data_IF_918389657124
#
_entry.id   IF_918389657124
#
_cell.length_a   1.000
_cell.length_b   1.000
_cell.length_c   1.000
_cell.angle_alpha   90.00
_cell.angle_beta   90.00
_cell.angle_gamma   90.00
#
_symmetry.space_group_name_H-M   'P 1'
#
loop_
_entity.id
_entity.type
_entity.pdbx_description
1 polymer ?
#
# COMPACT_ATOMS: atom_id res chain seq x y z
N UNK A 1 3.66 44.06 -15.93
CA UNK A 1 2.40 43.95 -15.09
C UNK A 1 1.81 42.51 -15.30
N UNK A 2 1.86 41.89 -16.91
CA UNK A 2 1.23 40.93 -17.46
C UNK A 2 1.96 39.62 -16.56
N UNK A 3 3.32 39.29 -16.46
CA UNK A 3 3.78 38.75 -15.72
C UNK A 3 4.18 38.02 -14.35
N UNK A 4 3.17 39.11 -13.19
CA UNK A 4 3.12 39.12 -12.17
C UNK A 4 2.09 38.24 -12.48
N UNK A 5 0.92 38.49 -13.46
CA UNK A 5 -0.63 37.85 -13.43
C UNK A 5 -0.18 36.06 -13.61
N UNK A 6 0.45 35.74 -14.15
CA UNK A 6 0.68 34.43 -14.46
C UNK A 6 1.38 33.68 -13.58
N UNK A 7 2.13 34.03 -12.52
CA UNK A 7 2.21 33.59 -11.43
C UNK A 7 1.75 33.64 -10.23
N UNK A 8 0.77 34.26 -10.04
CA UNK A 8 -0.80 34.15 -9.53
C UNK A 8 -1.00 33.29 -9.85
N UNK A 9 -2.14 32.86 -11.38
CA UNK A 9 -2.58 32.01 -11.69
C UNK A 9 -2.22 30.91 -11.64
N UNK A 10 -0.83 30.25 -11.93
CA UNK A 10 0.24 29.35 -11.55
C UNK A 10 0.19 29.13 -9.78
N UNK A 11 0.18 29.67 -8.92
CA UNK A 11 -0.38 29.48 -7.57
C UNK A 11 -1.22 28.87 -7.43
N UNK A 12 -2.36 29.34 -7.99
CA UNK A 12 -3.91 28.98 -7.78
C UNK A 12 -4.12 27.40 -8.07
N UNK A 13 -3.22 27.01 -9.34
CA UNK A 13 -3.92 25.62 -9.65
C UNK A 13 -3.08 24.88 -8.92
N UNK A 14 -2.30 24.83 -7.81
CA UNK A 14 -1.72 24.01 -7.00
C UNK A 14 -2.49 23.45 -5.91
N UNK A 15 -3.72 24.20 -5.37
CA UNK A 15 -4.70 24.01 -4.06
C UNK A 15 -5.72 23.51 -4.51
N UNK A 16 -5.63 21.96 -5.43
CA UNK A 16 -6.46 20.90 -4.79
C UNK A 16 -5.88 19.52 -4.86
N UNK A 17 -4.59 19.14 -4.12
CA UNK A 17 -4.48 17.95 -3.28
C UNK A 17 -5.59 17.83 -2.16
N UNK A 18 -6.92 18.71 -2.02
CA UNK A 18 -8.18 17.90 -0.66
C UNK A 18 -7.89 16.27 -0.60
N UNK A 19 -7.00 16.08 0.58
CA UNK A 19 -7.30 14.61 0.93
C UNK A 19 -9.07 14.33 0.81
N UNK A 20 -9.91 13.71 -0.42
CA UNK A 20 -10.82 13.30 0.08
C UNK A 20 -11.02 12.11 0.14
N UNK A 21 -11.74 12.44 1.64
CA UNK A 21 -12.23 10.95 2.04
C UNK A 21 -13.81 10.68 1.63
N UNK A 22 -13.50 9.16 0.96
CA UNK A 22 -14.91 8.98 0.64
C UNK A 22 -15.48 7.54 1.69
N UNK A 23 -17.18 7.56 1.89
CA UNK A 23 -17.38 6.30 2.64
C UNK A 23 -18.35 5.90 1.36
N UNK A 24 -18.27 4.75 2.35
CA UNK A 24 -19.11 3.01 1.36
C UNK A 24 -20.46 3.48 1.69
N UNK A 25 -21.28 3.04 0.92
CA UNK A 25 -22.30 3.34 0.89
C UNK A 25 -23.18 1.80 0.12
N UNK A 26 -24.44 1.04 1.33
CA UNK A 26 -24.74 -0.06 0.37
C UNK A 26 -25.89 0.02 -0.10
N UNK A 27 -25.92 -0.45 -1.10
CA UNK A 27 -27.02 -0.44 -2.28
C UNK A 27 -27.56 -1.90 -2.66
N UNK A 28 -27.30 -2.48 -1.77
CA UNK A 28 -28.30 -4.05 -1.64
C UNK A 28 -27.32 -5.31 -2.34
N UNK A 29 -26.49 -4.98 -3.60
CA UNK A 29 -25.94 -5.60 -4.47
C UNK A 29 -24.59 -5.12 -4.53
N UNK A 30 -24.34 -3.93 -4.44
CA UNK A 30 -23.26 -3.19 -5.20
C UNK A 30 -22.21 -2.14 -4.36
N UNK A 31 -21.23 -2.39 -4.08
CA UNK A 31 -20.61 -1.59 -3.10
C UNK A 31 -20.69 -0.47 -4.04
N UNK A 32 -20.39 0.54 -3.21
CA UNK A 32 -20.23 2.05 -3.68
C UNK A 32 -19.54 3.36 -3.03
N UNK A 33 -18.98 3.71 -3.06
CA UNK A 33 -17.96 4.94 -2.27
C UNK A 33 -18.63 6.09 -3.08
N UNK A 34 -18.66 7.47 -1.83
CA UNK A 34 -19.34 8.62 -1.72
C UNK A 34 -18.09 9.21 -1.17
N UNK A 35 -18.20 10.52 -1.67
CA UNK A 35 -17.58 11.37 -1.46
C UNK A 35 -17.99 11.98 -0.10
N UNK A 36 -17.94 13.30 0.70
CA UNK A 36 -18.68 14.06 2.06
C UNK A 36 -19.70 14.58 1.20
N UNK A 37 -19.42 15.07 -0.02
CA UNK A 37 -20.39 15.98 -0.68
C UNK A 37 -21.71 15.48 -1.82
N UNK A 38 -21.72 13.84 -1.32
CA UNK A 38 -22.59 12.67 -2.34
C UNK A 38 -22.24 12.34 -3.29
N UNK A 39 -21.44 12.77 -4.01
CA UNK A 39 -20.75 12.29 -5.33
C UNK A 39 -20.43 10.78 -5.09
N UNK A 40 -20.53 10.00 -6.71
CA UNK A 40 -20.24 8.77 -6.08
C UNK A 40 -18.80 8.82 -7.26
N UNK A 41 -17.75 8.31 -5.91
CA UNK A 41 -16.70 8.03 -6.45
C UNK A 41 -16.50 6.72 -7.10
N UNK A 42 -16.63 6.12 -6.17
CA UNK A 42 -16.85 4.34 -6.70
C UNK A 42 -18.35 3.87 -6.99
N UNK A 43 -18.20 3.13 -8.35
CA UNK A 43 -19.65 2.80 -8.89
C UNK A 43 -19.32 1.64 -9.36
N UNK A 44 -18.66 0.38 -8.88
CA UNK A 44 -18.22 -0.85 -10.07
C UNK A 44 -18.86 -2.06 -9.25
N UNK A 45 -19.46 -2.85 -10.51
CA UNK A 45 -19.79 -4.07 -9.61
C UNK A 45 -19.22 -5.16 -9.82
N UNK A 46 -17.70 -4.45 -9.87
CA UNK A 46 -16.84 -6.01 -9.56
C UNK A 46 -16.46 -6.24 -8.28
N UNK A 47 -16.73 -5.00 -7.32
CA UNK A 47 -16.38 -5.36 -6.00
C UNK A 47 -17.73 -6.04 -5.31
N UNK A 48 -17.99 -6.90 -4.34
CA UNK A 48 -18.73 -7.68 -3.96
C UNK A 48 -18.98 -7.46 -2.27
N UNK A 49 -17.59 -7.04 -2.01
CA UNK A 49 -17.36 -7.06 0.00
C UNK A 49 -16.10 -5.83 -0.04
N UNK A 50 -16.59 -4.86 0.97
CA UNK A 50 -16.12 -3.42 1.50
C UNK A 50 -15.51 -4.01 2.61
N UNK A 51 -14.16 -4.16 3.08
CA UNK A 51 -13.65 -4.28 4.22
C UNK A 51 -12.88 -3.07 4.90
N UNK A 52 -13.13 -2.28 3.97
CA UNK A 52 -12.87 -0.81 4.64
C UNK A 52 -14.03 -0.24 4.34
N UNK A 53 -15.11 0.73 5.52
CA UNK A 53 -15.80 1.41 5.37
C UNK A 53 -15.29 3.20 4.71
N UNK A 54 -14.68 3.68 5.59
CA UNK A 54 -14.15 5.09 5.14
C UNK A 54 -13.29 5.28 4.49
N UNK A 55 -12.78 5.82 3.32
CA UNK A 55 -11.18 5.64 3.00
C UNK A 55 -10.69 7.16 2.82
N UNK A 56 -10.08 7.38 3.41
CA UNK A 56 -8.98 8.75 3.31
C UNK A 56 -8.00 8.86 2.60
N UNK A 57 -7.20 7.59 2.47
CA UNK A 57 -5.97 7.13 1.65
C UNK A 57 -5.90 6.24 1.25
N UNK A 58 -6.00 4.55 1.41
CA UNK A 58 -6.46 3.56 1.01
C UNK A 58 -7.50 2.85 1.80
N UNK A 59 -8.11 1.61 0.78
CA UNK A 59 -9.14 0.86 1.65
C UNK A 59 -8.99 -0.62 0.54
N UNK A 60 -9.29 -1.57 1.62
CA UNK A 60 -9.62 -2.83 0.61
C UNK A 60 -10.87 -3.06 0.20
N UNK A 61 -11.43 -3.95 -0.84
CA UNK A 61 -12.60 -3.88 -0.97
C UNK A 61 -11.95 -5.71 -1.99
N UNK A 62 -13.38 -6.55 -1.87
CA UNK A 62 -13.41 -8.18 -2.51
C UNK A 62 -13.76 -8.02 -3.57
N UNK A 63 -13.19 -8.82 -4.99
CA UNK A 63 -13.88 -8.70 -6.06
C UNK A 63 -14.42 -10.29 -6.43
N UNK A 64 -15.24 -10.51 -7.17
CA UNK A 64 -16.02 -11.49 -7.54
C UNK A 64 -15.41 -12.34 -7.73
N UNK A 65 -14.00 -12.63 -7.97
CA UNK A 65 -13.08 -13.71 -8.44
C UNK A 65 -12.54 -14.13 -6.89
N UNK A 66 -13.07 -13.35 -6.16
CA UNK A 66 -11.91 -13.93 -4.83
C UNK A 66 -10.64 -13.11 -4.79
N UNK A 67 -9.85 -12.03 -5.14
CA UNK A 67 -9.68 -11.23 -4.84
C UNK A 67 -9.89 -10.04 -3.89
N UNK A 68 -9.04 -9.57 -3.46
CA UNK A 68 -8.85 -8.48 -2.30
C UNK A 68 -7.88 -7.47 -3.20
N UNK A 69 -8.71 -6.49 -3.17
CA UNK A 69 -7.53 -5.06 -4.02
C UNK A 69 -7.87 -3.98 -3.03
N UNK A 70 -6.20 -3.22 -3.17
CA UNK A 70 -6.26 -2.20 -2.76
C UNK A 70 -6.70 -1.32 -3.78
N UNK A 71 -7.71 0.00 -3.01
CA UNK A 71 -8.14 1.28 -4.13
C UNK A 71 -7.70 2.17 -3.14
N UNK A 72 -8.01 3.69 -3.83
CA UNK A 72 -6.90 4.23 -3.02
C UNK A 72 -8.43 5.62 -2.71
N UNK A 73 -8.69 6.81 -2.43
CA UNK A 73 -9.13 7.79 -1.80
C UNK A 73 -10.14 8.40 -3.09
N UNK A 74 -9.47 7.86 -4.57
CA UNK A 74 -9.67 9.12 -5.82
C UNK A 74 -10.54 7.26 -6.56
N UNK A 75 -10.96 6.14 -5.82
CA UNK A 75 -11.24 4.90 -6.75
C UNK A 75 -10.80 4.15 -6.97
N UNK A 76 -9.25 4.40 -7.77
CA UNK A 76 -8.26 3.80 -8.22
C UNK A 76 -7.77 2.79 -7.24
N UNK A 77 -7.49 1.25 -8.78
CA UNK A 77 -6.82 0.31 -8.06
C UNK A 77 -5.60 0.73 -8.08
N UNK A 78 -4.98 0.35 -6.76
CA UNK A 78 -3.27 -0.01 -6.96
C UNK A 78 -2.67 -1.16 -6.92
N UNK A 79 -3.01 -2.28 -6.32
CA UNK A 79 -2.65 -3.88 -6.64
C UNK A 79 -3.60 -4.87 -5.54
N UNK A 80 -3.04 -5.90 -5.73
CA UNK A 80 -3.93 -6.92 -4.97
C UNK A 80 -3.07 -7.10 -3.60
N UNK A 81 -3.67 -7.47 -2.98
CA UNK A 81 -3.55 -7.77 -1.63
C UNK A 81 -3.45 -9.39 -0.89
N UNK A 82 -2.63 -9.49 -0.16
CA UNK A 82 -2.27 -11.07 0.24
C UNK A 82 -3.95 -11.31 1.03
N UNK A 83 -3.77 -12.25 0.61
CA UNK A 83 -5.44 -13.16 1.13
C UNK A 83 -4.44 -13.53 2.83
N UNK A 84 -5.39 -13.97 3.74
CA UNK A 84 -5.51 -14.29 4.79
C UNK A 84 -6.83 -14.94 5.24
N UNK A 85 -7.40 -15.72 5.14
CA UNK A 85 -8.12 -16.52 5.32
C UNK A 85 -9.33 -16.43 4.19
N UNK A 86 -10.37 -15.52 4.95
CA UNK A 86 -11.63 -14.60 3.64
C UNK A 86 -11.19 -13.32 3.87
N UNK A 87 -10.18 -12.90 4.47
CA UNK A 87 -9.43 -10.90 4.78
C UNK A 87 -8.69 -10.69 4.06
N UNK A 88 -8.04 -9.26 4.02
CA UNK A 88 -6.83 -8.66 4.06
C UNK A 88 -5.59 -9.02 4.55
N UNK A 89 -4.67 -8.88 4.41
CA UNK A 89 -3.29 -9.17 4.97
C UNK A 89 -3.48 -8.15 6.65
N UNK A 90 -2.72 -8.39 7.89
CA UNK A 90 -2.82 -7.49 8.39
C UNK A 90 -1.71 -6.84 8.23
N UNK A 91 -1.80 -5.22 8.94
CA UNK A 91 -0.74 -4.61 9.04
C UNK A 91 0.25 -4.97 10.20
N UNK A 92 1.41 -4.93 9.86
CA UNK A 92 2.53 -5.69 10.84
C UNK A 92 3.62 -4.50 10.61
N UNK A 93 4.17 -3.69 11.63
CA UNK A 93 5.15 -2.48 11.52
C UNK A 93 4.70 -1.67 10.61
N UNK A 94 3.55 -1.28 9.85
CA UNK A 94 3.24 -0.22 9.41
C UNK A 94 3.44 -0.57 7.78
N UNK A 95 3.76 -2.00 7.28
CA UNK A 95 3.17 -2.83 6.33
C UNK A 95 2.39 -4.26 6.19
N UNK A 96 2.02 -4.30 4.85
CA UNK A 96 1.21 -5.54 4.68
C UNK A 96 1.78 -6.22 3.34
N UNK A 97 1.41 -7.41 3.13
CA UNK A 97 1.74 -7.91 1.77
C UNK A 97 1.02 -7.75 0.79
N UNK A 98 1.64 -7.27 -0.59
CA UNK A 98 0.93 -7.31 -1.73
C UNK A 98 0.97 -8.38 -2.64
N UNK A 99 0.48 -8.85 -3.91
CA UNK A 99 0.95 -9.59 -4.70
C UNK A 99 0.57 -9.37 -6.28
N UNK A 100 1.53 -9.85 -6.37
CA UNK A 100 2.10 -9.16 -7.92
C UNK A 100 2.18 -10.25 -9.07
N UNK A 101 2.67 -9.76 -10.15
CA UNK A 101 2.95 -10.79 -11.20
C UNK A 101 3.47 -12.21 -11.16
N UNK A 102 3.19 -12.57 -11.19
CA UNK A 102 3.52 -14.79 -11.38
C UNK A 102 3.30 -15.04 -9.63
N UNK A 103 1.86 -14.51 -8.64
CA UNK A 103 1.48 -14.61 -7.26
C UNK A 103 3.16 -14.20 -6.37
N UNK A 104 4.34 -13.29 -7.01
CA UNK A 104 5.34 -12.94 -6.09
C UNK A 104 4.70 -12.09 -4.97
N UNK A 105 5.49 -12.32 -3.73
CA UNK A 105 4.96 -11.05 -2.55
C UNK A 105 5.96 -10.13 -2.30
N UNK A 106 5.26 -8.79 -2.22
CA UNK A 106 6.02 -7.51 -2.18
C UNK A 106 5.43 -6.60 -0.70
N UNK A 107 5.66 -5.72 -0.46
CA UNK A 107 5.08 -4.82 0.65
C UNK A 107 4.57 -3.80 0.41
N UNK A 108 3.70 -3.18 0.64
CA UNK A 108 3.08 -1.67 0.56
C UNK A 108 2.75 -1.27 2.09
N UNK A 109 2.64 0.10 2.51
CA UNK A 109 2.50 0.84 3.44
C UNK A 109 1.21 1.37 3.42
N UNK A 110 0.49 1.69 4.81
CA UNK A 110 -0.81 1.89 4.74
C UNK A 110 -0.69 3.20 4.28
N UNK A 111 -0.40 3.98 3.11
CA UNK A 111 -0.79 4.99 2.31
C UNK A 111 -0.81 4.71 1.12
N UNK A 112 -0.13 3.20 0.63
CA UNK A 112 -0.92 2.78 -0.67
C UNK A 112 0.47 2.85 -1.49
N UNK A 113 1.95 3.07 -0.85
CA UNK A 113 3.04 3.29 -1.38
C UNK A 113 3.90 1.29 -1.84
N UNK A 114 4.10 1.14 -2.58
CA UNK A 114 5.39 -0.35 -2.80
C UNK A 114 6.51 0.24 -2.13
N UNK A 115 6.76 -0.58 -0.64
CA UNK A 115 7.84 -0.38 -0.05
C UNK A 115 8.82 -1.30 -0.55
N UNK A 116 8.60 -2.55 -0.90
CA UNK A 116 9.23 -3.73 -1.07
C UNK A 116 8.61 -4.33 -2.71
N UNK A 117 9.36 -4.32 -3.67
CA UNK A 117 8.27 -4.46 -5.13
C UNK A 117 8.27 -6.26 -4.89
N UNK A 118 7.43 -7.01 -5.33
CA UNK A 118 6.59 -8.01 -5.68
C UNK A 118 7.89 -9.24 -5.99
N UNK A 119 8.84 -9.76 -5.56
CA UNK A 119 10.35 -10.56 -5.46
C UNK A 119 10.08 -11.73 -5.34
N UNK A 120 9.30 -12.01 -4.05
CA UNK A 120 9.26 -13.08 -3.37
C UNK A 120 8.47 -14.04 -3.56
N UNK A 121 9.06 -15.27 -3.80
CA UNK A 121 7.55 -16.51 -4.14
C UNK A 121 7.13 -16.94 -2.46
N UNK A 122 7.67 -16.31 -1.60
CA UNK A 122 7.17 -16.52 -0.32
C UNK A 122 7.53 -15.49 0.89
N UNK A 123 6.59 -14.78 1.94
CA UNK A 123 7.11 -13.62 2.51
C UNK A 123 5.80 -14.13 3.61
N UNK A 124 6.36 -14.09 4.98
CA UNK A 124 5.95 -13.93 6.45
C UNK A 124 5.34 -12.61 6.76
N UNK A 125 4.76 -12.25 7.27
CA UNK A 125 4.41 -10.96 7.58
C UNK A 125 5.73 -10.46 7.93
N UNK A 126 5.60 -8.60 7.77
CA UNK A 126 6.70 -8.19 8.40
C UNK A 126 6.77 -7.84 9.77
N UNK A 127 8.17 -8.37 10.30
CA UNK A 127 8.66 -8.17 11.66
C UNK A 127 9.56 -7.57 11.30
N UNK A 128 9.59 -6.01 11.81
CA UNK A 128 11.07 -5.03 12.05
C UNK A 128 12.16 -5.57 12.79
N UNK A 129 11.77 -6.02 14.09
CA UNK A 129 12.53 -6.66 15.28
C UNK A 129 13.32 -7.99 14.25
N UNK A 130 12.77 -8.72 13.27
CA UNK A 130 13.54 -9.56 12.77
C UNK A 130 14.56 -9.14 12.16
N UNK A 131 13.97 -7.99 11.30
CA UNK A 131 15.24 -7.20 10.23
C UNK A 131 16.49 -6.62 11.00
N UNK A 132 15.83 -6.26 11.66
CA UNK A 132 17.11 -5.31 13.02
C UNK A 132 18.25 -6.66 13.59
N UNK A 133 17.44 -7.95 13.78
CA UNK A 133 18.67 -8.75 14.13
C UNK A 133 18.91 -9.87 13.31
N UNK A 134 18.55 -9.71 11.66
CA UNK A 134 19.12 -10.43 10.99
C UNK A 134 20.08 -9.54 10.23
N UNK A 135 20.33 -8.22 10.44
CA UNK A 135 20.70 -7.04 9.88
C UNK A 135 21.97 -6.81 10.98
N UNK A 136 21.93 -6.90 12.13
CA UNK A 136 22.75 -7.21 13.58
C UNK A 136 23.61 -8.55 13.48
N UNK A 137 22.98 -9.39 12.87
CA UNK A 137 24.19 -10.82 12.51
C UNK A 137 25.41 -10.66 11.67
N UNK A 138 24.12 -10.00 10.53
CA UNK A 138 24.83 -9.76 9.23
C UNK A 138 26.55 -9.09 9.07
N UNK A 139 26.36 -7.56 9.97
CA UNK A 139 27.16 -7.09 10.18
C UNK A 139 28.33 -7.64 11.19
N UNK A 140 27.64 -8.21 12.34
CA UNK A 140 28.79 -9.39 13.24
C UNK A 140 30.11 -10.26 12.42
N UNK A 141 29.20 -10.66 11.22
CA UNK A 141 29.59 -11.59 10.34
C UNK A 141 31.05 -11.38 9.96
N UNK A 142 30.36 -10.34 9.28
CA UNK A 142 31.81 -9.59 8.15
C UNK A 142 32.54 -8.80 9.08
N UNK A 143 32.71 -8.29 10.16
CA UNK A 143 33.85 -8.06 10.95
C UNK A 143 34.54 -9.04 11.07
N UNK A 144 34.25 -10.60 11.50
CA UNK A 144 35.03 -11.66 12.25
C UNK A 144 35.17 -11.93 11.10
N UNK A 145 35.19 -11.72 9.30
CA UNK A 145 35.67 -12.16 8.18
C UNK A 145 36.72 -11.47 8.16
N UNK A 146 36.69 -9.92 8.14
CA UNK A 146 37.88 -9.08 7.64
C UNK A 146 38.94 -9.49 8.80
N UNK A 147 38.60 -9.65 10.10
CA UNK A 147 39.58 -10.43 10.99
C UNK A 147 40.12 -11.26 11.13
N UNK A 148 39.42 -12.17 10.44
CA UNK A 148 39.96 -13.67 9.84
C UNK A 148 41.41 -12.96 8.89
N UNK A 149 40.99 -12.26 7.77
CA UNK A 149 42.06 -12.52 7.21
C UNK A 149 42.79 -11.42 7.70
N UNK A 150 43.25 -10.50 8.28
CA UNK A 150 44.16 -9.59 8.53
C UNK A 150 45.46 -10.27 9.59
N UNK A 151 45.51 -12.07 9.65
CA UNK A 151 46.38 -12.46 10.36
C UNK A 151 47.06 -13.77 9.56
N UNK A 152 46.99 -13.40 8.54
CA UNK A 152 47.61 -14.70 7.79
C UNK A 152 48.57 -13.40 6.78
N UNK A 153 49.95 -12.58 7.05
CA UNK A 153 50.70 -11.76 6.54
C UNK A 153 51.96 -12.45 7.17
N UNK A 154 53.02 -13.33 6.21
CA UNK A 154 53.83 -13.86 6.20
C UNK A 154 54.35 -14.08 4.99
#
# INVERSE_FOLDING_TARGET
>A
MKKFLFIFLSCLLFQQLTAQTIVKFDNGNNIIYKNLQGKTIVKNKKYTIAFTDTISSIGFVGTRKGEIVCINNAGKELFEVYKIDNGPDYVSDGLFRIVGKNSKIGFADTCGAIVIPPVFSYATPFIMERLKFLLAARMKNKENTNHGKATFGF
#
